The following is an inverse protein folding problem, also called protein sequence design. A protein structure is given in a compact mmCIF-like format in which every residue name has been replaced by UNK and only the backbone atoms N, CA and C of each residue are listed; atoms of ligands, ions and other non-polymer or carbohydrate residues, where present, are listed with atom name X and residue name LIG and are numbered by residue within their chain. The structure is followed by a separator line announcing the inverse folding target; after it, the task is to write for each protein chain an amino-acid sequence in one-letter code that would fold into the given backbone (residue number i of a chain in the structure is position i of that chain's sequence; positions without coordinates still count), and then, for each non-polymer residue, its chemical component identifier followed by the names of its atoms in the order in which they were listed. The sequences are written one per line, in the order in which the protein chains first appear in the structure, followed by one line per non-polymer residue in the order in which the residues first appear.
data_IF_309745471004
#
_entry.id   IF_309745471004
#
_cell.length_a   1.000
_cell.length_b   1.000
_cell.length_c   1.000
_cell.angle_alpha   90.00
_cell.angle_beta   90.00
_cell.angle_gamma   90.00
#
_symmetry.space_group_name_H-M   'P 1'
#
loop_
_entity.id
_entity.type
_entity.pdbx_description
1 polymer ?
#
# COMPACT_ATOMS: atom_id res chain seq x y z
N UNK A 1 -17.60 -23.58 31.04
CA UNK A 1 -16.72 -24.33 29.85
C UNK A 1 -18.27 -24.04 28.70
N UNK A 2 -18.08 -22.96 27.95
CA UNK A 2 -18.49 -23.51 26.58
C UNK A 2 -17.46 -22.95 25.77
N UNK A 3 -17.84 -23.34 24.70
CA UNK A 3 -17.00 -23.28 22.72
C UNK A 3 -17.08 -22.57 22.56
N UNK A 4 -15.51 -22.07 22.12
CA UNK A 4 -15.26 -20.81 21.04
C UNK A 4 -14.64 -21.73 19.58
N UNK A 5 -15.96 -20.81 18.65
CA UNK A 5 -15.06 -21.29 17.00
C UNK A 5 -15.45 -20.14 16.53
N UNK A 6 -14.52 -19.68 15.56
CA UNK A 6 -15.02 -19.01 14.05
C UNK A 6 -14.57 -17.72 13.66
N UNK A 7 -13.06 -17.83 13.08
CA UNK A 7 -12.74 -16.95 12.01
C UNK A 7 -13.50 -16.39 10.69
N UNK A 8 -12.99 -14.75 10.61
CA UNK A 8 -12.92 -14.68 8.66
C UNK A 8 -12.41 -13.66 8.92
N UNK A 9 -11.45 -13.03 7.90
CA UNK A 9 -10.77 -13.39 7.30
C UNK A 9 -11.29 -12.53 5.56
N UNK A 10 -10.56 -11.82 5.35
CA UNK A 10 -10.76 -11.06 4.37
C UNK A 10 -9.23 -10.74 3.08
N UNK A 11 -8.76 -11.24 2.78
CA UNK A 11 -7.55 -10.97 1.77
C UNK A 11 -7.87 -10.22 0.81
N UNK A 12 -6.55 -9.62 0.29
CA UNK A 12 -6.75 -8.69 -1.11
C UNK A 12 -6.12 -9.20 -1.93
N UNK A 13 -7.36 -10.19 -2.71
CA UNK A 13 -6.81 -10.59 -4.02
C UNK A 13 -6.76 -9.45 -5.26
N UNK A 14 -5.56 -9.90 -5.47
CA UNK A 14 -4.87 -9.25 -7.08
C UNK A 14 -4.73 -10.43 -8.02
N UNK A 15 -5.75 -10.85 -8.32
CA UNK A 15 -6.11 -11.89 -9.63
C UNK A 15 -5.59 -10.72 -10.91
N UNK A 16 -4.74 -11.58 -11.29
CA UNK A 16 -3.70 -11.58 -12.52
C UNK A 16 -4.46 -12.71 -13.38
N UNK A 17 -4.73 -12.62 -14.54
CA UNK A 17 -5.08 -12.97 -15.62
C UNK A 17 -5.74 -14.00 -16.30
N UNK A 18 -7.18 -13.86 -16.10
CA UNK A 18 -8.15 -15.09 -16.97
C UNK A 18 -8.06 -14.00 -18.52
N UNK A 19 -7.73 -15.32 -19.15
CA UNK A 19 -8.16 -14.67 -20.58
C UNK A 19 -9.43 -15.59 -20.56
N UNK A 20 -10.40 -14.82 -20.86
CA UNK A 20 -11.65 -14.96 -21.67
C UNK A 20 -11.80 -14.41 -22.68
N UNK A 21 -11.79 -14.85 -23.74
CA UNK A 21 -12.24 -14.65 -24.76
C UNK A 21 -13.79 -14.43 -25.00
N UNK A 22 -13.99 -14.11 -25.61
CA UNK A 22 -16.13 -13.79 -26.07
C UNK A 22 -17.42 -13.06 -25.05
N UNK A 23 -17.36 -11.82 -24.92
CA UNK A 23 -18.93 -11.52 -26.17
C UNK A 23 -18.47 -10.24 -26.71
N UNK A 24 -18.61 -9.79 -28.18
CA UNK A 24 -18.72 -8.61 -28.75
C UNK A 24 -19.93 -8.58 -28.28
N UNK A 25 -20.81 -7.24 -27.45
CA UNK A 25 -22.19 -6.75 -28.28
C UNK A 25 -22.04 -6.45 -26.33
N UNK A 26 -21.63 -5.17 -26.42
CA UNK A 26 -22.42 -3.87 -25.89
C UNK A 26 -21.34 -2.61 -25.96
N UNK A 27 -21.42 -1.95 -26.54
CA UNK A 27 -21.03 -0.45 -26.94
C UNK A 27 -21.73 0.47 -26.01
N UNK A 28 -21.74 0.55 -24.55
CA UNK A 28 -22.36 1.09 -23.68
C UNK A 28 -20.70 1.95 -23.63
N UNK A 29 -20.69 3.61 -23.72
CA UNK A 29 -19.43 4.16 -22.90
C UNK A 29 -19.47 3.90 -21.40
N UNK A 30 -18.49 3.38 -21.04
CA UNK A 30 -18.26 3.55 -19.30
C UNK A 30 -17.72 4.34 -18.81
N UNK A 31 -18.67 5.64 -19.06
CA UNK A 31 -17.85 6.84 -18.16
C UNK A 31 -17.90 6.89 -16.96
N UNK A 32 -17.49 6.91 -16.12
CA UNK A 32 -18.11 7.18 -14.46
C UNK A 32 -18.43 8.22 -14.16
N UNK A 33 -19.65 8.40 -14.15
CA UNK A 33 -20.35 9.46 -13.45
C UNK A 33 -20.71 10.24 -12.15
N UNK A 34 -20.42 11.21 -11.76
CA UNK A 34 -20.60 11.66 -10.05
C UNK A 34 -22.23 11.27 -9.92
N UNK A 35 -21.95 10.39 -8.21
CA UNK A 35 -23.35 10.05 -8.15
C UNK A 35 -23.85 8.38 -8.10
N UNK A 36 -22.57 7.82 -8.95
CA UNK A 36 -22.64 6.88 -8.72
C UNK A 36 -23.01 6.04 -7.45
N UNK A 37 -23.62 4.65 -7.73
CA UNK A 37 -23.84 3.45 -6.50
C UNK A 37 -23.33 2.58 -6.79
N UNK A 38 -22.71 2.09 -6.29
CA UNK A 38 -21.84 0.85 -5.67
C UNK A 38 -22.52 -0.31 -4.86
N UNK A 39 -22.80 -1.50 -4.97
CA UNK A 39 -23.57 -2.60 -3.94
C UNK A 39 -22.10 -2.54 -3.25
N UNK A 40 -20.77 -2.99 -3.91
CA UNK A 40 -19.82 -3.32 -3.25
C UNK A 40 -18.44 -2.65 -3.94
N UNK A 41 -17.52 -2.67 -2.85
CA UNK A 41 -16.27 -1.84 -3.38
C UNK A 41 -14.97 -2.48 -4.47
N UNK A 42 -15.75 -3.82 -4.63
CA UNK A 42 -14.98 -4.62 -5.36
C UNK A 42 -15.71 -3.88 -6.93
N UNK A 43 -17.20 -3.93 -7.11
CA UNK A 43 -17.77 -3.59 -8.17
C UNK A 43 -17.50 -2.03 -8.85
N UNK A 44 -16.94 -1.04 -7.54
CA UNK A 44 -16.59 0.01 -8.04
C UNK A 44 -15.40 -0.77 -8.83
N UNK A 45 -14.49 -0.67 -7.82
CA UNK A 45 -13.19 -1.13 -8.19
C UNK A 45 -12.81 -1.74 -10.14
N UNK A 46 -14.24 -2.46 -10.25
CA UNK A 46 -14.38 -3.10 -11.36
C UNK A 46 -14.33 -2.22 -12.40
N UNK A 47 -15.52 -0.95 -12.02
CA UNK A 47 -15.35 -0.55 -12.81
C UNK A 47 -14.80 0.76 -13.15
N UNK A 48 -13.94 1.01 -12.36
CA UNK A 48 -12.72 1.70 -12.46
C UNK A 48 -11.59 1.30 -13.36
N UNK A 49 -11.59 0.49 -13.07
CA UNK A 49 -10.37 -0.63 -14.02
C UNK A 49 -10.88 -0.98 -15.41
N UNK A 50 -11.86 -1.20 -15.68
CA UNK A 50 -12.63 -1.24 -16.87
C UNK A 50 -12.33 0.24 -17.60
N UNK A 51 -12.67 1.29 -17.43
CA UNK A 51 -12.75 2.65 -17.67
C UNK A 51 -11.10 2.77 -17.52
N UNK A 52 -10.36 2.73 -16.88
CA UNK A 52 -9.21 3.09 -16.96
C UNK A 52 -8.01 2.62 -18.15
N UNK A 53 -8.53 1.75 -18.04
CA UNK A 53 -8.12 0.56 -19.26
C UNK A 53 -8.58 1.26 -20.86
N UNK A 54 -9.60 1.25 -20.55
CA UNK A 54 -10.32 1.74 -22.00
C UNK A 54 -9.84 3.49 -22.24
N UNK A 55 -9.11 4.18 -21.40
CA UNK A 55 -9.11 5.25 -21.38
C UNK A 55 -7.60 5.62 -21.65
N UNK A 56 -6.40 4.46 -21.23
CA UNK A 56 -5.29 4.29 -21.53
C UNK A 56 -4.71 5.00 -20.18
N UNK A 57 -4.88 4.44 -18.82
CA UNK A 57 -4.37 4.68 -17.48
C UNK A 57 -4.26 4.02 -16.61
N UNK A 58 -3.63 3.90 -15.60
CA UNK A 58 -3.59 3.13 -14.72
C UNK A 58 -4.20 3.48 -13.28
N UNK A 59 -4.95 2.11 -12.06
CA UNK A 59 -5.53 2.70 -11.23
C UNK A 59 -4.94 2.78 -10.02
N UNK A 60 -4.99 2.66 -9.40
CA UNK A 60 -4.52 2.20 -7.82
C UNK A 60 -5.20 2.72 -6.88
N UNK A 61 -6.12 1.15 -5.94
CA UNK A 61 -6.52 1.45 -4.44
C UNK A 61 -5.54 1.47 -3.78
N UNK A 62 -6.28 2.39 -2.80
CA UNK A 62 -4.85 3.11 -1.72
C UNK A 62 -6.01 2.95 -0.26
N UNK A 63 -5.40 2.19 0.92
CA UNK A 63 -6.43 1.43 1.69
C UNK A 63 -5.96 3.03 2.85
N UNK A 64 -6.90 3.09 3.16
CA UNK A 64 -7.25 4.59 4.72
C UNK A 64 -7.58 3.92 5.92
N UNK A 65 -7.26 4.00 6.71
CA UNK A 65 -7.71 3.18 7.96
C UNK A 65 -8.47 4.23 9.15
N UNK A 66 -9.61 4.31 9.67
CA UNK A 66 -10.60 5.14 10.33
C UNK A 66 -9.89 5.21 11.67
N UNK A 67 -9.60 5.78 12.64
CA UNK A 67 -9.45 6.01 13.84
C UNK A 67 -11.08 5.27 14.32
N UNK A 68 -11.12 5.62 15.54
CA UNK A 68 -12.52 5.42 16.61
C UNK A 68 -13.07 6.63 16.54
N UNK A 69 -12.78 7.43 16.12
CA UNK A 69 -13.11 9.00 15.89
C UNK A 69 -13.47 9.01 14.56
N UNK A 70 -13.14 7.96 13.39
CA UNK A 70 -14.09 8.44 12.23
C UNK A 70 -13.22 9.20 11.09
N UNK A 71 -11.86 9.48 12.22
CA UNK A 71 -11.04 10.53 10.80
C UNK A 71 -10.37 9.36 10.56
N UNK A 72 -9.83 9.63 8.80
CA UNK A 72 -9.05 8.77 8.23
C UNK A 72 -7.75 9.16 8.23
N UNK A 73 -6.72 8.81 8.46
CA UNK A 73 -5.01 8.93 9.00
C UNK A 73 -4.36 7.91 7.41
N UNK A 74 -4.21 8.63 6.66
CA UNK A 74 -3.25 8.26 5.61
C UNK A 74 -2.10 7.48 6.55
N UNK A 75 -2.01 5.97 6.48
CA UNK A 75 -0.90 5.65 7.01
C UNK A 75 0.06 5.29 5.99
N UNK A 76 1.24 6.31 5.89
CA UNK A 76 2.27 5.80 5.83
C UNK A 76 2.92 4.44 5.61
N UNK A 77 2.81 3.96 4.75
CA UNK A 77 3.04 2.84 4.15
C UNK A 77 4.59 2.32 4.95
N UNK A 78 5.07 3.41 5.06
CA UNK A 78 6.89 2.96 5.79
C UNK A 78 7.10 2.27 7.42
N UNK A 79 5.44 1.97 8.18
CA UNK A 79 5.99 1.46 9.20
C UNK A 79 5.29 0.57 8.82
N UNK A 80 4.87 -0.04 7.88
CA UNK A 80 3.76 -1.68 8.05
C UNK A 80 4.98 -2.32 7.84
N UNK A 81 5.39 -3.56 8.51
CA UNK A 81 6.15 -4.19 7.83
C UNK A 81 5.24 -5.73 7.71
N UNK A 82 5.33 -6.12 6.83
CA UNK A 82 4.86 -7.64 6.46
C UNK A 82 5.48 -9.08 7.32
N UNK A 83 5.38 -10.02 7.75
CA UNK A 83 6.47 -10.71 8.33
C UNK A 83 7.51 -11.30 7.59
N UNK A 84 8.18 -12.03 7.82
CA UNK A 84 9.21 -13.00 6.69
C UNK A 84 8.29 -14.24 7.09
N UNK A 85 8.16 -15.38 6.22
CA UNK A 85 7.64 -16.57 6.17
C UNK A 85 8.78 -17.64 6.47
N UNK A 86 10.17 -17.14 5.84
CA UNK A 86 10.69 -18.22 6.06
C UNK A 86 11.99 -17.97 7.15
N UNK A 87 13.00 -18.57 7.18
CA UNK A 87 14.10 -18.47 8.27
C UNK A 87 15.33 -17.83 7.30
N UNK A 88 14.95 -17.70 5.45
CA UNK A 88 15.94 -16.88 4.89
C UNK A 88 16.41 -15.73 4.94
N UNK A 89 17.99 -15.57 5.34
CA UNK A 89 18.17 -14.23 5.23
C UNK A 89 18.24 -12.55 4.05
N UNK A 90 18.12 -13.65 2.52
CA UNK A 90 17.47 -13.01 1.56
C UNK A 90 16.40 -12.26 1.90
N UNK A 91 15.56 -13.81 2.53
CA UNK A 91 13.77 -12.54 2.58
C UNK A 91 14.02 -10.84 3.79
N UNK A 92 14.66 -11.42 4.82
CA UNK A 92 15.17 -10.24 5.37
C UNK A 92 15.48 -9.57 5.08
N UNK A 93 16.80 -9.29 4.19
CA UNK A 93 17.28 -8.76 3.01
C UNK A 93 16.58 -7.39 2.42
N UNK A 94 15.82 -8.29 1.40
CA UNK A 94 14.69 -7.69 1.03
C UNK A 94 13.51 -7.36 1.47
N UNK A 95 13.22 -7.31 2.46
CA UNK A 95 11.94 -6.62 3.37
C UNK A 95 12.77 -5.85 4.10
N UNK A 96 13.84 -5.53 4.50
CA UNK A 96 14.43 -4.42 4.63
C UNK A 96 14.99 -3.46 3.92
N UNK A 97 15.23 -4.23 2.20
CA UNK A 97 15.30 -3.06 1.35
C UNK A 97 14.42 -2.27 0.63
N UNK A 98 13.35 -3.50 0.38
CA UNK A 98 11.76 -3.34 -0.45
C UNK A 98 10.64 -2.41 0.20
N UNK A 99 9.98 -1.77 -0.58
CA UNK A 99 8.63 -1.41 -0.23
C UNK A 99 7.74 -3.02 -0.33
N UNK A 100 6.61 -2.54 0.81
CA UNK A 100 5.51 -3.38 1.32
C UNK A 100 5.31 -4.62 -0.01
N UNK A 101 4.50 -3.67 -1.16
CA UNK A 101 4.07 -4.28 -2.35
C UNK A 101 5.50 -5.34 -3.26
N UNK A 102 6.19 -4.76 -3.61
CA UNK A 102 7.73 -5.64 -4.00
C UNK A 102 7.84 -6.45 -3.12
N UNK A 103 8.06 -6.52 -1.47
CA UNK A 103 8.42 -7.23 -0.63
C UNK A 103 7.59 -8.88 -1.00
N UNK A 104 6.61 -8.38 -1.28
CA UNK A 104 5.15 -9.40 -1.15
C UNK A 104 5.05 -9.73 -2.65
N UNK A 105 5.43 -10.00 -3.72
CA UNK A 105 5.95 -10.06 -4.79
C UNK A 105 7.52 -10.79 -4.75
N UNK A 106 8.37 -10.72 -4.17
CA UNK A 106 9.42 -11.96 -3.64
C UNK A 106 9.16 -12.53 -3.18
N UNK A 107 8.42 -12.40 -1.93
CA UNK A 107 7.63 -13.42 -1.15
C UNK A 107 6.99 -14.45 -1.69
N UNK A 108 6.01 -13.85 -2.54
CA UNK A 108 5.28 -15.23 -3.61
C UNK A 108 6.45 -16.16 -4.27
N UNK A 109 7.40 -15.55 -4.69
CA UNK A 109 8.48 -16.49 -5.57
C UNK A 109 9.23 -17.26 -4.55
N UNK A 110 9.80 -16.19 -3.84
CA UNK A 110 10.29 -17.40 -2.59
C UNK A 110 9.72 -18.40 -2.15
N UNK A 111 8.41 -18.59 -1.65
CA UNK A 111 7.38 -19.69 -1.15
C UNK A 111 7.28 -20.68 -2.18
N UNK A 112 7.32 -19.64 -3.32
CA UNK A 112 6.46 -20.85 -4.76
C UNK A 112 7.77 -21.10 -5.27
N UNK A 113 9.18 -21.47 -4.61
CA UNK A 113 10.32 -22.29 -5.40
C UNK A 113 9.75 -23.90 -4.44
N UNK A 114 9.25 -23.71 -3.96
CA UNK A 114 8.35 -25.19 -3.19
C UNK A 114 7.80 -26.47 -4.42
N UNK A 115 7.32 -25.86 -5.34
CA UNK A 115 7.07 -25.99 -6.65
C UNK A 115 8.23 -26.22 -7.76
N UNK A 116 9.59 -26.05 -7.69
CA UNK A 116 10.36 -25.90 -8.37
C UNK A 116 11.12 -27.48 -7.75
N UNK A 117 11.57 -27.92 -8.85
CA UNK A 117 13.20 -29.38 -8.57
C UNK A 117 14.20 -29.21 -9.67
N UNK A 118 15.19 -29.26 -9.16
CA UNK A 118 16.32 -29.29 -10.18
C UNK A 118 16.17 -30.66 -10.59
N UNK A 119 16.09 -31.23 -12.49
CA UNK A 119 16.34 -32.20 -12.96
C UNK A 119 17.89 -32.37 -13.49
N UNK A 120 18.69 -32.29 -13.94
CA UNK A 120 19.98 -31.98 -14.47
C UNK A 120 20.96 -30.61 -13.67
N UNK A 121 22.16 -30.64 -13.55
CA UNK A 121 23.11 -29.48 -13.53
C UNK A 121 24.21 -30.10 -14.25
N UNK A 122 24.95 -29.05 -14.64
CA UNK A 122 25.51 -29.12 -15.67
C UNK A 122 26.80 -27.86 -15.22
N UNK A 123 27.81 -28.28 -15.42
CA UNK A 123 29.28 -27.21 -14.31
C UNK A 123 30.21 -27.22 -15.76
N UNK A 124 30.62 -26.15 -16.14
CA UNK A 124 31.53 -25.34 -16.78
C UNK A 124 32.22 -24.67 -16.27
N UNK A 125 33.39 -25.08 -16.09
CA UNK A 125 34.09 -23.96 -14.90
C UNK A 125 33.75 -23.25 -13.92
N UNK A 126 33.53 -21.77 -14.05
CA UNK A 126 33.33 -21.29 -12.96
C UNK A 126 31.19 -20.84 -13.18
N UNK A 127 30.81 -21.29 -13.99
CA UNK A 127 29.33 -21.22 -14.83
C UNK A 127 28.62 -23.08 -14.16
N UNK A 128 27.40 -23.03 -13.58
CA UNK A 128 27.06 -24.35 -13.45
C UNK A 128 25.33 -23.61 -14.29
N UNK A 129 24.92 -24.35 -15.20
CA UNK A 129 23.72 -24.26 -15.62
C UNK A 129 22.86 -25.45 -14.92
N UNK A 130 21.58 -25.06 -14.27
CA UNK A 130 20.86 -25.51 -14.01
C UNK A 130 19.30 -26.04 -14.79
N UNK A 131 18.72 -26.92 -15.10
CA UNK A 131 17.65 -27.42 -15.52
C UNK A 131 16.68 -27.37 -15.04
N UNK A 132 15.93 -26.47 -14.33
CA UNK A 132 14.58 -26.32 -13.43
C UNK A 132 13.12 -26.84 -14.10
N UNK A 133 12.65 -28.15 -13.24
CA UNK A 133 11.47 -28.35 -13.72
C UNK A 133 10.45 -27.61 -12.91
N UNK A 134 9.55 -26.81 -12.94
CA UNK A 134 8.37 -26.33 -12.13
C UNK A 134 6.78 -26.98 -12.67
N UNK A 135 6.09 -27.53 -11.32
CA UNK A 135 4.99 -27.71 -11.83
C UNK A 135 4.00 -27.26 -11.48
N UNK A 136 3.49 -26.68 -12.71
CA UNK A 136 2.05 -25.78 -12.75
C UNK A 136 0.77 -26.38 -12.87
N UNK A 137 0.11 -25.53 -11.89
CA UNK A 137 -1.33 -26.19 -11.98
C UNK A 137 -2.59 -25.39 -12.89
N UNK A 138 -2.99 -25.77 -14.06
CA UNK A 138 -3.71 -25.15 -14.91
C UNK A 138 -4.94 -25.35 -15.24
N UNK A 139 -5.66 -24.67 -15.55
CA UNK A 139 -7.49 -25.41 -15.01
C UNK A 139 -7.89 -26.01 -14.36
N UNK A 140 -8.59 -27.43 -14.19
CA UNK A 140 -9.32 -28.24 -13.86
C UNK A 140 -8.36 -28.93 -13.24
N UNK A 141 -6.97 -28.74 -12.59
CA UNK A 141 -5.82 -29.64 -12.04
C UNK A 141 -5.21 -30.71 -13.05
N UNK A 142 -4.87 -29.38 -14.00
CA UNK A 142 -4.00 -30.32 -15.34
C UNK A 142 -2.62 -30.09 -15.13
N UNK A 143 -1.84 -30.96 -14.45
CA UNK A 143 -0.27 -30.82 -14.14
C UNK A 143 0.50 -30.34 -15.10
N UNK A 144 0.74 -29.08 -15.64
CA UNK A 144 1.90 -28.96 -16.97
C UNK A 144 3.26 -28.50 -16.09
N UNK A 145 4.11 -29.38 -17.05
CA UNK A 145 5.41 -29.68 -16.55
C UNK A 145 6.28 -28.61 -17.58
N UNK A 146 7.00 -27.57 -16.91
CA UNK A 146 7.84 -26.58 -17.84
C UNK A 146 9.18 -26.69 -17.25
N UNK A 147 10.16 -26.48 -18.12
CA UNK A 147 11.37 -26.58 -17.76
C UNK A 147 12.02 -25.41 -18.13
N UNK A 148 13.18 -25.22 -17.18
CA UNK A 148 13.49 -23.63 -17.19
C UNK A 148 15.08 -23.91 -17.46
N UNK A 149 16.05 -22.90 -17.97
CA UNK A 149 17.65 -22.82 -17.37
C UNK A 149 17.73 -21.59 -16.64
N UNK A 150 18.50 -22.17 -15.87
CA UNK A 150 19.00 -21.27 -15.03
C UNK A 150 20.43 -21.24 -14.72
N UNK A 151 21.54 -20.19 -15.61
CA UNK A 151 23.27 -19.65 -15.25
C UNK A 151 23.31 -18.96 -13.82
N UNK A 152 24.31 -19.97 -13.72
CA UNK A 152 24.95 -19.14 -12.52
C UNK A 152 26.36 -19.52 -12.47
N UNK A 153 27.13 -17.90 -11.87
CA UNK A 153 28.37 -18.14 -12.50
C UNK A 153 28.37 -17.34 -10.64
N UNK A 154 29.88 -18.30 -10.39
CA UNK A 154 29.48 -18.32 -8.93
C UNK A 154 30.71 -17.44 -8.63
N UNK A 155 31.87 -16.86 -9.62
CA UNK A 155 32.83 -15.84 -9.50
C UNK A 155 32.61 -14.35 -9.55
N UNK A 156 31.18 -13.89 -10.52
CA UNK A 156 30.85 -12.85 -10.78
C UNK A 156 29.19 -12.60 -9.47
N UNK A 157 28.58 -13.90 -8.96
CA UNK A 157 28.18 -14.13 -7.96
C UNK A 157 26.71 -13.44 -9.47
N UNK A 158 26.78 -13.99 -10.87
CA UNK A 158 25.65 -13.74 -11.89
C UNK A 158 24.75 -14.49 -11.67
N UNK A 159 23.39 -14.50 -12.07
CA UNK A 159 22.63 -15.67 -11.96
C UNK A 159 21.07 -14.88 -12.94
N UNK A 160 21.17 -15.91 -14.59
CA UNK A 160 20.33 -15.21 -15.37
C UNK A 160 19.25 -16.94 -15.26
N UNK A 161 17.85 -16.68 -15.54
CA UNK A 161 17.13 -17.78 -16.16
C UNK A 161 15.96 -17.45 -17.13
N UNK A 162 15.79 -18.03 -17.33
CA UNK A 162 15.10 -18.27 -19.55
C UNK A 162 13.80 -17.53 -19.17
N UNK A 163 13.52 -17.67 -18.34
CA UNK A 163 12.23 -16.56 -17.92
C UNK A 163 12.40 -15.13 -18.05
N UNK A 164 13.47 -14.80 -17.63
CA UNK A 164 13.68 -12.91 -17.97
C UNK A 164 13.00 -12.60 -16.85
N UNK A 165 12.36 -12.59 -16.27
CA UNK A 165 11.52 -12.82 -15.14
C UNK A 165 12.37 -11.28 -14.30
N UNK A 166 13.30 -11.03 -14.07
CA UNK A 166 14.53 -10.18 -12.91
C UNK A 166 14.32 -8.72 -14.50
N UNK A 167 14.40 -9.03 -15.96
CA UNK A 167 14.48 -8.38 -16.72
C UNK A 167 13.67 -7.47 -16.87
N UNK A 168 12.13 -7.93 -17.07
CA UNK A 168 11.11 -7.59 -16.94
C UNK A 168 10.25 -6.99 -15.99
N UNK A 169 10.28 -7.84 -15.26
CA UNK A 169 9.74 -7.28 -14.02
C UNK A 169 10.49 -6.53 -12.62
N UNK A 170 11.70 -7.13 -12.44
CA UNK A 170 12.94 -6.68 -11.47
C UNK A 170 12.70 -6.92 -10.19
N UNK A 171 11.99 -8.53 -10.34
CA UNK A 171 12.07 -9.59 -9.33
C UNK A 171 12.68 -10.68 -9.28
N UNK A 172 13.24 -11.53 -8.53
CA UNK A 172 14.05 -12.31 -8.96
C UNK A 172 13.03 -13.58 -8.80
N UNK A 173 12.71 -14.89 -9.97
CA UNK A 173 11.87 -15.75 -9.65
C UNK A 173 12.31 -16.31 -9.11
N UNK A 174 11.40 -17.45 -9.01
CA UNK A 174 11.39 -18.93 -7.70
C UNK A 174 12.43 -19.75 -8.43
N UNK A 175 12.72 -19.85 -9.99
CA UNK A 175 13.70 -20.56 -10.78
C UNK A 175 15.49 -19.97 -9.97
N UNK A 176 15.50 -18.40 -9.99
CA UNK A 176 16.48 -18.34 -9.51
C UNK A 176 16.77 -18.31 -7.71
N UNK A 177 15.79 -17.92 -7.41
CA UNK A 177 15.71 -18.17 -6.07
C UNK A 177 15.84 -19.35 -5.22
N UNK A 178 15.43 -20.61 -6.21
CA UNK A 178 15.53 -22.17 -5.80
C UNK A 178 17.66 -22.50 -6.10
N UNK A 179 17.66 -22.34 -6.82
CA UNK A 179 19.37 -22.15 -7.30
C UNK A 179 20.40 -21.72 -6.38
N UNK A 180 19.98 -19.86 -5.96
CA UNK A 180 20.66 -19.32 -5.01
C UNK A 180 20.61 -19.93 -3.33
N UNK A 181 19.39 -20.77 -3.23
CA UNK A 181 18.79 -21.56 -1.95
C UNK A 181 19.98 -23.07 -2.38
N UNK A 182 19.90 -23.37 -3.20
CA UNK A 182 20.82 -24.34 -3.38
C UNK A 182 22.25 -24.44 -3.40
N UNK A 183 22.69 -23.57 -3.96
CA UNK A 183 24.39 -22.69 -3.16
C UNK A 183 24.81 -21.92 -2.33
N UNK A 184 23.54 -22.54 -1.21
CA UNK A 184 23.63 -21.64 -0.05
C UNK A 184 24.22 -20.22 0.25
N UNK A 185 23.52 -19.32 -1.03
CA UNK A 185 23.60 -17.73 -0.90
C UNK A 185 22.80 -17.20 0.08
N UNK A 186 23.63 -16.77 1.27
CA UNK A 186 22.26 -16.07 2.09
C UNK A 186 21.73 -14.86 2.09
N UNK A 187 22.69 -14.32 0.74
CA UNK A 187 22.11 -12.90 0.52
C UNK A 187 22.86 -12.33 -0.57
N UNK A 188 21.49 -11.75 -1.49
CA UNK A 188 21.29 -11.32 -2.73
C UNK A 188 22.27 -10.72 -3.09
N UNK A 189 23.24 -10.26 -3.81
CA UNK A 189 24.12 -9.30 -4.97
C UNK A 189 23.00 -8.36 -5.00
N UNK A 190 24.02 -6.76 -4.77
CA UNK A 190 23.24 -5.41 -4.79
C UNK A 190 22.57 -5.10 -6.20
N UNK A 191 23.52 -5.94 -7.01
CA UNK A 191 23.08 -6.14 -8.47
C UNK A 191 21.02 -6.12 -8.75
N UNK A 192 20.92 -7.16 -7.71
CA UNK A 192 19.40 -7.63 -7.81
C UNK A 192 18.84 -6.90 -6.63
N UNK A 193 19.34 -5.96 -6.08
CA UNK A 193 18.09 -5.10 -5.13
C UNK A 193 17.94 -3.89 -5.89
N UNK A 194 16.97 -3.26 -6.63
CA UNK A 194 16.77 -2.51 -7.56
C UNK A 194 16.43 -1.19 -6.82
N UNK A 195 17.03 -0.19 -6.99
CA UNK A 195 16.84 1.25 -7.02
C UNK A 195 15.48 1.63 -6.79
N UNK A 196 14.99 1.22 -7.80
CA UNK A 196 13.92 1.90 -8.15
C UNK A 196 12.42 0.86 -7.16
N UNK A 197 12.99 0.22 -6.84
CA UNK A 197 12.03 -0.37 -5.55
C UNK A 197 12.25 -0.46 -4.05
N UNK A 198 13.25 0.06 -3.90
CA UNK A 198 13.76 0.66 -2.44
C UNK A 198 12.88 1.44 -1.95
N UNK A 199 12.42 0.91 -0.49
CA UNK A 199 11.12 1.98 0.30
C UNK A 199 11.98 3.01 1.11
N UNK A 200 13.20 3.36 0.87
CA UNK A 200 14.24 4.08 1.42
C UNK A 200 14.25 5.39 0.50
N UNK A 201 14.06 4.96 -0.81
CA UNK A 201 14.04 5.65 -2.26
C UNK A 201 12.55 6.80 -1.99
N UNK A 202 12.88 8.22 -1.44
CA UNK A 202 12.05 9.17 -1.92
C UNK A 202 11.72 9.44 -3.42
N UNK A 203 10.65 9.52 -3.45
CA UNK A 203 10.10 9.68 -5.21
C UNK A 203 9.39 10.98 -5.30
N UNK A 204 9.42 11.88 -6.45
CA UNK A 204 8.51 13.19 -6.65
C UNK A 204 6.88 12.89 -6.31
N UNK A 205 6.53 12.13 -7.35
CA UNK A 205 4.99 11.92 -6.65
C UNK A 205 4.81 10.93 -5.76
N UNK A 206 5.18 10.88 -4.32
CA UNK A 206 5.50 10.53 -3.22
C UNK A 206 4.65 11.88 -2.19
N UNK A 207 5.42 12.89 -2.84
CA UNK A 207 5.23 14.58 -2.53
C UNK A 207 3.61 14.96 -3.13
N UNK A 208 3.06 14.46 -3.62
CA UNK A 208 1.90 14.62 -4.23
C UNK A 208 0.72 13.99 -3.26
N UNK A 209 0.14 14.20 -2.42
CA UNK A 209 -0.74 14.40 -1.44
C UNK A 209 -1.82 14.39 -2.54
N UNK A 210 -2.48 13.40 -3.63
CA UNK A 210 -3.77 13.49 -4.35
C UNK A 210 -4.42 13.53 -3.67
N UNK A 211 -4.98 14.45 -3.08
CA UNK A 211 -6.28 14.43 -1.94
C UNK A 211 -7.35 13.93 -2.79
N UNK A 212 -7.89 12.56 -2.39
CA UNK A 212 -9.31 12.15 -3.29
C UNK A 212 -10.55 12.72 -3.39
N UNK A 213 -10.90 13.28 -4.13
CA UNK A 213 -12.42 13.35 -4.33
C UNK A 213 -12.87 14.82 -3.85
N UNK A 214 -12.57 15.83 -4.25
CA UNK A 214 -13.92 16.98 -4.03
C UNK A 214 -14.64 17.43 -3.16
N UNK A 215 -13.57 16.91 -1.99
CA UNK A 215 -14.06 17.27 -0.54
C UNK A 215 -13.32 18.92 -0.63
N UNK A 216 -13.84 19.85 0.23
CA UNK A 216 -13.30 21.33 0.14
C UNK A 216 -12.68 21.18 1.10
N UNK A 217 -11.46 21.08 0.34
CA UNK A 217 -9.84 21.64 1.63
C UNK A 217 -9.92 22.53 2.05
N UNK A 218 -10.32 22.24 3.12
CA UNK A 218 -10.44 23.84 4.34
C UNK A 218 -8.92 24.69 4.59
N UNK A 219 -8.97 25.87 4.38
CA UNK A 219 -8.00 26.42 4.19
C UNK A 219 -7.13 26.44 5.40
N UNK A 220 -7.31 25.75 6.29
CA UNK A 220 -6.76 24.97 7.49
C UNK A 220 -5.66 24.14 7.03
N UNK A 221 -6.19 23.01 6.61
CA UNK A 221 -5.60 21.85 6.39
C UNK A 221 -4.69 22.27 4.96
N UNK A 222 -4.87 22.47 3.78
CA UNK A 222 -3.94 23.20 3.27
C UNK A 222 -2.82 24.04 3.25
N UNK A 223 -2.74 24.88 5.04
CA UNK A 223 -1.83 25.44 5.71
C UNK A 223 -1.03 24.05 6.52
N UNK A 224 -1.98 23.40 6.55
CA UNK A 224 -1.12 22.40 7.65
C UNK A 224 -0.14 21.78 6.82
N UNK A 225 -0.87 20.87 5.85
CA UNK A 225 -0.46 19.97 5.07
C UNK A 225 0.94 20.43 4.35
N UNK A 226 1.23 21.92 3.52
CA UNK A 226 2.75 22.70 3.36
C UNK A 226 3.29 23.06 4.52
N UNK A 227 3.00 23.14 5.75
CA UNK A 227 3.88 22.94 7.16
C UNK A 227 4.47 21.92 7.37
N UNK A 228 3.93 20.93 7.08
CA UNK A 228 4.37 19.18 7.33
C UNK A 228 5.57 18.92 6.31
N UNK A 229 5.08 19.29 5.60
CA UNK A 229 6.59 18.87 4.09
C UNK A 229 7.30 20.15 3.85
N UNK A 230 7.65 21.26 4.59
CA UNK A 230 8.35 21.72 5.29
C UNK A 230 8.66 21.25 5.85
N UNK A 231 8.64 21.21 7.51
CA UNK A 231 9.34 20.85 8.57
C UNK A 231 9.44 19.46 7.90
N UNK A 232 8.97 18.78 7.68
CA UNK A 232 10.06 17.66 7.40
C UNK A 232 11.34 17.49 6.47
N UNK A 233 11.34 17.89 5.79
CA UNK A 233 12.02 18.82 4.73
C UNK A 233 13.62 19.13 5.71
N UNK A 234 13.32 19.96 6.82
CA UNK A 234 13.86 21.04 7.70
C UNK A 234 14.89 19.27 8.24
N UNK A 235 13.85 18.15 8.83
CA UNK A 235 14.25 17.83 9.89
C UNK A 235 15.43 16.16 8.68
N UNK A 236 14.55 16.24 7.90
CA UNK A 236 15.47 15.37 7.08
C UNK A 236 16.90 15.40 6.84
N UNK A 237 17.10 17.04 6.63
CA UNK A 237 18.64 17.92 6.58
C UNK A 237 19.47 17.88 8.09
N UNK A 238 18.68 17.99 8.67
CA UNK A 238 19.15 17.73 10.71
C UNK A 238 19.78 16.76 10.89
N UNK A 239 18.66 15.68 10.49
CA UNK A 239 18.68 14.27 11.37
C UNK A 239 19.96 13.91 11.23
N UNK A 240 20.93 14.06 10.26
CA UNK A 240 22.38 13.44 10.35
C UNK A 240 23.27 13.78 11.27
N UNK A 241 23.09 15.10 11.83
CA UNK A 241 24.04 16.15 12.73
C UNK A 241 23.16 16.14 13.94
N UNK A 242 23.86 16.27 14.90
CA UNK A 242 23.15 16.60 16.33
C UNK A 242 23.14 17.66 16.70
N UNK A 243 23.91 18.55 16.52
CA UNK A 243 23.74 19.94 16.61
C UNK A 243 22.71 20.77 15.83
N UNK A 244 22.50 20.64 14.40
CA UNK A 244 21.51 20.73 13.37
C UNK A 244 20.13 20.47 14.09
N UNK A 245 19.97 19.11 14.43
CA UNK A 245 18.92 18.24 15.38
C UNK A 245 18.79 19.11 16.55
N UNK A 246 19.39 19.38 17.14
CA UNK A 246 19.31 20.07 18.58
C UNK A 246 18.33 21.68 18.17
N UNK A 247 19.18 21.98 17.09
CA UNK A 247 18.97 23.99 16.63
C UNK A 247 17.62 23.57 16.64
N UNK A 248 17.28 22.93 15.46
CA UNK A 248 16.06 22.51 14.93
C UNK A 248 14.58 22.45 15.52
N UNK A 249 15.11 21.82 16.50
CA UNK A 249 14.19 21.46 18.03
C UNK A 249 13.97 22.51 18.63
N UNK A 250 14.84 23.09 19.29
CA UNK A 250 14.98 23.98 19.68
C UNK A 250 14.07 25.63 19.79
N UNK A 251 14.21 25.79 18.18
CA UNK A 251 13.46 26.45 17.10
C UNK A 251 11.77 26.29 16.68
N UNK A 252 11.80 24.96 16.70
CA UNK A 252 10.33 24.10 17.19
C UNK A 252 9.68 24.85 18.40
N UNK A 253 10.20 24.32 19.46
CA UNK A 253 9.56 24.85 20.34
C UNK A 253 9.64 26.25 20.57
N UNK A 254 10.39 27.30 20.06
CA UNK A 254 10.09 28.43 20.48
C UNK A 254 8.92 28.70 19.78
N UNK A 255 8.60 28.79 18.60
CA UNK A 255 7.29 28.49 17.85
C UNK A 255 6.26 27.78 18.29
N UNK A 256 6.57 26.33 18.94
CA UNK A 256 5.53 26.20 19.81
C UNK A 256 5.18 27.00 20.94
N UNK A 257 5.56 27.78 21.81
CA UNK A 257 5.19 28.44 22.73
C UNK A 257 4.87 29.83 22.16
N UNK A 258 5.03 30.32 21.21
CA UNK A 258 5.04 31.66 20.94
C UNK A 258 3.49 31.60 20.13
N UNK A 259 2.99 30.22 19.45
CA UNK A 259 1.75 30.25 19.09
C UNK A 259 0.47 29.62 20.59
N UNK A 260 1.01 29.15 21.47
CA UNK A 260 0.27 28.57 22.67
C UNK A 260 0.13 30.35 23.77
N UNK A 261 1.46 31.10 23.25
CA UNK A 261 0.77 31.79 24.12
C UNK A 261 0.17 33.69 23.02
N UNK A 262 -0.08 33.09 22.01
CA UNK A 262 -1.16 34.29 21.11
C UNK A 262 -2.50 33.59 21.81
N UNK A 263 -2.51 32.37 21.62
CA UNK A 263 -3.81 31.64 21.62
C UNK A 263 -4.92 31.87 23.22
N UNK A 264 -3.44 32.21 24.03
CA UNK A 264 -3.92 32.70 25.47
C UNK A 264 -4.15 34.43 25.79
N UNK A 265 -3.94 35.07 24.61
CA UNK A 265 -4.07 36.97 24.55
C UNK A 265 -5.59 37.29 24.08
N UNK A 266 -5.91 36.48 23.25
CA UNK A 266 -7.38 36.81 22.48
C UNK A 266 -8.28 36.00 23.52
N UNK A 267 -9.25 36.97 24.64
CA UNK A 267 -9.62 35.90 25.65
C UNK A 267 -11.14 35.95 25.71
N UNK A 268 -11.93 35.06 25.92
CA UNK A 268 -13.09 34.27 26.28
C UNK A 268 -13.31 32.89 25.84
N UNK A 269 -13.39 31.72 26.30
CA UNK A 269 -13.58 31.35 27.51
C UNK A 269 -12.23 30.18 28.09
N UNK A 270 -11.75 29.80 29.37
CA UNK A 270 -11.20 28.85 29.49
C UNK A 270 -12.04 27.88 29.15
N UNK A 271 -11.51 26.28 29.15
CA UNK A 271 -12.32 25.11 29.16
C UNK A 271 -12.17 25.03 30.28
N UNK A 272 -13.65 23.99 30.49
CA UNK A 272 -13.79 22.75 31.75
C UNK A 272 -14.34 21.95 30.21
N UNK A 273 -13.72 20.43 30.89
CA UNK A 273 -13.62 19.38 30.05
C UNK A 273 -15.22 19.05 29.71
N UNK A 274 -15.59 19.26 28.81
CA UNK A 274 -16.98 18.81 28.09
C UNK A 274 -16.89 17.75 27.93
N UNK A 275 -17.06 16.67 28.97
CA UNK A 275 -18.03 15.36 29.28
C UNK A 275 -19.16 15.82 28.02
N UNK A 276 -19.25 15.31 27.08
CA UNK A 276 -20.53 15.11 25.85
C UNK A 276 -21.71 14.89 26.45
N UNK A 277 -22.18 15.42 27.67
CA UNK A 277 -23.51 15.44 28.18
C UNK A 277 -24.40 16.74 28.69
N UNK A 278 -24.68 17.17 27.81
CA UNK A 278 -25.57 18.09 27.72
C UNK A 278 -25.76 18.95 26.45
N UNK A 279 -26.00 18.48 25.61
CA UNK A 279 -27.14 19.29 24.26
C UNK A 279 -27.84 18.68 24.98
N UNK A 280 -29.35 19.11 24.99
CA UNK A 280 -30.62 18.59 24.93
C UNK A 280 -30.82 18.11 23.65
N UNK A 281 -30.99 16.89 23.29
CA UNK A 281 -31.71 16.74 21.91
C UNK A 281 -32.44 17.27 21.05
N UNK A 282 -32.18 17.60 19.78
CA UNK A 282 -32.90 17.80 18.83
C UNK A 282 -34.05 16.87 18.97
N UNK A 283 -35.28 16.93 19.49
CA UNK A 283 -36.16 15.87 19.33
C UNK A 283 -37.06 15.70 17.73
N UNK A 284 -36.41 14.80 17.46
CA UNK A 284 -36.59 14.41 15.87
C UNK A 284 -38.37 13.31 16.08
N UNK A 285 -39.26 14.04 15.57
CA UNK A 285 -40.05 13.34 15.65
C UNK A 285 -40.62 12.99 14.42
N UNK A 286 -40.39 11.84 13.80
CA UNK A 286 -40.10 10.87 12.97
C UNK A 286 -41.80 10.94 12.87
N UNK A 287 -42.10 11.20 11.59
CA UNK A 287 -43.38 11.01 10.66
C UNK A 287 -43.72 8.92 10.61
N UNK A 288 -44.91 8.83 11.06
CA UNK A 288 -44.99 7.55 11.20
C UNK A 288 -45.05 6.21 9.96
N UNK A 289 -45.35 7.46 8.97
CA UNK A 289 -45.36 6.59 7.40
C UNK A 289 -44.38 6.61 6.98
N UNK A 290 -43.09 7.57 6.75
CA UNK A 290 -42.54 7.53 6.08
C UNK A 290 -40.82 8.19 6.72
N UNK A 291 -39.80 7.33 7.09
CA UNK A 291 -38.67 7.49 8.42
C UNK A 291 -37.38 8.64 7.43
N UNK A 292 -37.68 8.55 6.16
CA UNK A 292 -36.45 9.53 5.33
C UNK A 292 -36.52 10.77 4.78
N UNK A 293 -38.44 11.48 5.32
CA UNK A 293 -38.15 12.89 4.82
C UNK A 293 -37.96 13.48 6.30
N UNK A 294 -36.89 14.46 6.54
CA UNK A 294 -36.67 15.34 7.72
C UNK A 294 -37.37 16.95 7.45
N UNK A 295 -38.40 17.25 7.98
CA UNK A 295 -38.76 18.65 7.92
C UNK A 295 -38.04 19.43 9.01
N UNK A 296 -37.27 20.42 8.63
CA UNK A 296 -36.99 21.72 9.80
C UNK A 296 -37.59 22.61 9.36
N UNK A 297 -38.45 22.77 10.86
CA UNK A 297 -39.23 23.98 10.57
C UNK A 297 -37.96 24.99 11.73
N UNK A 298 -37.63 26.30 11.02
CA UNK A 298 -36.73 27.40 11.73
C UNK A 298 -37.83 27.92 12.63
N UNK A 299 -37.35 28.38 14.07
CA UNK A 299 -37.47 28.96 15.15
C UNK A 299 -38.21 30.29 14.62
N UNK A 300 -39.36 31.11 14.97
CA UNK A 300 -39.67 31.78 15.07
C UNK A 300 -38.87 33.14 15.55
N UNK A 301 -38.38 34.09 14.78
CA UNK A 301 -37.93 35.14 14.79
C UNK A 301 -39.06 36.76 15.95
N UNK A 302 -38.96 35.94 16.69
CA UNK A 302 -39.27 37.61 17.88
C UNK A 302 -38.53 38.25 17.50
N UNK A 303 -38.99 40.00 16.91
CA UNK A 303 -39.01 40.72 16.85
C UNK A 303 -38.81 41.37 18.12
N UNK A 304 -37.45 42.53 18.10
CA UNK A 304 -36.78 43.78 18.98
C UNK A 304 -36.88 45.07 17.88
#
# INVERSE_FOLDING_TARGET
MEVGSSIDGIVGEDVEGVDCELNKDRNESIEPKVGMKFDSVEDLHSLFKSYARLKGFGIRKRSSTKDEDGVSKYVRSFSKTIPVTSSFEMEKQVQSAYTISKFKEFQNELNSQMYCRIVSTRKEGTTSVYEIKERILFGEGVKKKVIFNVSYKSDEGEIECSCHMFEYKGTLCKHVIYVLVENEVELLPEKYILHRWRKDVRRPHTRIIITDNGWVVTPEQKRYDEMCIAVTEIADLAAMDEEDSREVMEWVSHQKNKLTKRKSRSGSNNPSPITSSSLKPRKIIYNEEDPRRINVQDPEVSKI
#
